data_IF_947881565668
#
_entry.id   IF_947881565668
#
_cell.length_a   1.000
_cell.length_b   1.000
_cell.length_c   1.000
_cell.angle_alpha   90.00
_cell.angle_beta   90.00
_cell.angle_gamma   90.00
#
_symmetry.space_group_name_H-M   'P 1'
#
loop_
_entity.id
_entity.type
_entity.pdbx_description
1 polymer ?
#
# COMPACT_ATOMS: atom_id res chain seq x y z
N UNK A 1 -3.71 10.94 8.43
CA UNK A 1 -4.72 11.76 7.42
C UNK A 1 -5.57 11.67 7.42
N UNK A 2 -6.41 12.60 7.58
CA UNK A 2 -8.01 12.61 7.05
C UNK A 2 -8.20 13.90 5.58
N UNK A 3 -9.33 13.37 5.31
CA UNK A 3 -9.74 13.89 3.79
C UNK A 3 -9.47 15.14 3.48
N UNK A 4 -9.93 15.90 4.84
CA UNK A 4 -9.51 17.46 4.59
C UNK A 4 -8.27 18.12 5.37
N UNK A 5 -7.24 17.53 5.84
CA UNK A 5 -5.71 17.62 5.97
C UNK A 5 -5.21 18.29 5.28
N UNK A 6 -4.61 19.48 4.95
CA UNK A 6 -3.53 20.31 4.13
C UNK A 6 -2.99 18.87 3.52
N UNK A 7 -2.51 19.27 2.03
CA UNK A 7 -1.61 18.62 1.19
C UNK A 7 -0.01 19.28 1.40
N UNK A 8 0.86 18.14 1.93
CA UNK A 8 2.22 18.91 2.07
C UNK A 8 2.64 17.38 1.25
N UNK A 9 2.58 17.43 0.01
CA UNK A 9 3.50 16.60 -0.16
C UNK A 9 5.13 16.74 -0.25
N UNK A 10 5.86 15.24 0.02
CA UNK A 10 7.23 15.75 0.05
C UNK A 10 8.34 14.83 -0.92
N UNK A 11 7.64 14.65 -2.04
CA UNK A 11 8.62 13.77 -3.39
C UNK A 11 8.26 14.62 -4.33
N UNK A 12 8.65 14.73 -5.64
CA UNK A 12 8.28 15.13 -7.05
C UNK A 12 6.78 14.15 -7.38
N UNK A 13 6.81 13.28 -7.13
CA UNK A 13 5.86 12.27 -7.46
C UNK A 13 4.61 12.09 -6.32
N UNK A 14 4.77 12.51 -4.88
CA UNK A 14 3.21 12.50 -4.34
C UNK A 14 2.88 14.56 -4.38
N UNK A 15 3.95 14.56 -4.99
CA UNK A 15 3.54 16.56 -5.40
C UNK A 15 2.69 16.53 -7.01
N UNK A 16 2.84 15.87 -7.99
CA UNK A 16 2.11 15.83 -9.23
C UNK A 16 0.91 14.79 -9.05
N UNK A 17 0.80 14.04 -8.07
CA UNK A 17 -0.51 13.49 -7.32
C UNK A 17 -1.09 14.16 -6.50
N UNK A 18 -1.15 15.18 -5.70
CA UNK A 18 -1.62 16.11 -5.33
C UNK A 18 -2.24 17.23 -5.83
N UNK A 19 -1.43 17.95 -7.18
CA UNK A 19 -1.68 18.76 -7.95
C UNK A 19 -2.85 17.77 -8.90
N UNK A 20 -2.93 16.63 -9.18
CA UNK A 20 -3.84 15.99 -10.29
C UNK A 20 -5.22 16.04 -9.30
N UNK A 21 -5.38 15.54 -8.00
CA UNK A 21 -6.70 15.62 -6.84
C UNK A 21 -7.35 17.18 -7.21
N UNK A 22 -6.10 18.38 -7.00
CA UNK A 22 -6.83 19.70 -6.85
C UNK A 22 -7.75 19.91 -8.56
N UNK A 23 -6.61 19.52 -9.29
CA UNK A 23 -6.98 19.59 -10.80
C UNK A 23 -8.63 19.02 -11.11
N UNK A 24 -8.65 17.12 -10.49
CA UNK A 24 -9.77 16.83 -11.37
C UNK A 24 -11.16 17.54 -10.23
N UNK A 25 -10.81 17.98 -8.82
CA UNK A 25 -11.87 18.35 -7.94
C UNK A 25 -12.65 19.73 -8.43
N UNK A 26 -11.33 20.53 -9.09
CA UNK A 26 -11.72 21.55 -9.45
C UNK A 26 -12.62 21.44 -10.64
N UNK A 27 -12.85 20.73 -11.65
CA UNK A 27 -13.65 20.58 -12.94
C UNK A 27 -14.87 20.25 -12.01
N UNK A 28 -14.94 19.29 -11.33
CA UNK A 28 -16.44 19.34 -10.75
C UNK A 28 -16.76 20.42 -10.02
N UNK A 29 -16.19 21.22 -9.39
CA UNK A 29 -16.60 22.80 -8.39
C UNK A 29 -17.24 23.52 -9.94
N UNK A 30 -16.42 23.35 -10.77
CA UNK A 30 -16.56 24.24 -11.79
C UNK A 30 -17.46 24.20 -12.86
N UNK A 31 -17.46 22.79 -13.53
CA UNK A 31 -18.57 22.20 -14.46
C UNK A 31 -19.89 21.36 -13.35
N UNK A 32 -19.47 20.70 -12.79
CA UNK A 32 -20.69 19.71 -12.41
C UNK A 32 -19.86 18.58 -12.92
N UNK A 33 -18.82 18.63 -13.03
CA UNK A 33 -18.43 17.11 -13.33
C UNK A 33 -18.55 15.87 -12.24
N UNK A 34 -19.02 14.70 -12.69
CA UNK A 34 -19.25 13.61 -11.47
C UNK A 34 -17.71 12.96 -11.31
N UNK A 35 -16.69 13.50 -10.21
CA UNK A 35 -15.61 13.52 -9.80
C UNK A 35 -15.82 12.85 -7.98
N UNK A 36 -14.60 11.47 -8.14
CA UNK A 36 -14.35 11.19 -6.58
C UNK A 36 -13.46 10.59 -7.40
N UNK A 37 -12.46 11.22 -5.89
CA UNK A 37 -11.13 10.79 -5.69
C UNK A 37 -10.64 9.64 -4.21
N UNK A 38 -10.28 8.91 -4.98
CA UNK A 38 -9.96 7.63 -3.77
C UNK A 38 -8.11 7.98 -3.28
N UNK A 39 -7.71 8.18 -2.14
CA UNK A 39 -6.31 7.74 -1.29
C UNK A 39 -5.99 6.58 -1.41
N UNK A 40 -5.23 6.25 -1.46
CA UNK A 40 -4.92 4.60 -0.38
C UNK A 40 -3.72 4.83 0.02
N UNK A 41 -3.31 3.48 0.74
CA UNK A 41 -1.96 3.04 1.48
C UNK A 41 -1.58 2.16 0.66
N UNK A 42 0.00 1.51 1.40
CA UNK A 42 0.72 0.87 0.25
C UNK A 42 0.38 -0.38 -0.33
N UNK A 43 -0.25 -0.71 -1.40
CA UNK A 43 -0.97 -1.81 -2.04
C UNK A 43 -0.21 -3.28 -2.52
N UNK A 44 -0.44 -4.26 -1.86
CA UNK A 44 0.32 -4.97 -2.04
C UNK A 44 -0.21 -7.14 -2.74
N UNK A 45 0.47 -7.63 -3.33
CA UNK A 45 -0.34 -8.67 -4.06
C UNK A 45 -0.05 -9.29 -5.42
N UNK A 46 -1.36 -10.18 -5.88
CA UNK A 46 -0.61 -10.84 -6.62
C UNK A 46 -0.22 -10.08 -8.40
N UNK A 47 0.77 -10.07 -8.90
CA UNK A 47 1.27 -9.12 -10.16
C UNK A 47 1.61 -8.10 -10.02
N UNK A 48 2.24 -7.57 -8.67
CA UNK A 48 3.31 -6.55 -8.25
C UNK A 48 4.15 -6.85 -8.52
N UNK A 49 5.18 -5.89 -9.14
CA UNK A 49 6.19 -5.56 -9.91
C UNK A 49 6.88 -5.89 -8.92
N UNK A 50 8.32 -7.20 -9.22
CA UNK A 50 9.67 -7.56 -8.19
C UNK A 50 10.73 -6.73 -7.64
N UNK A 51 9.97 -5.22 -8.33
CA UNK A 51 11.29 -4.31 -7.28
C UNK A 51 10.35 -3.36 -6.08
N UNK A 52 9.01 -3.73 -5.57
CA UNK A 52 8.27 -3.01 -4.49
C UNK A 52 8.89 -4.07 -3.33
N UNK A 53 8.86 -3.48 -2.57
CA UNK A 53 9.22 -4.44 -0.97
C UNK A 53 8.88 -6.19 -0.81
N UNK A 54 7.18 -6.05 -0.43
CA UNK A 54 6.77 -7.29 -0.42
C UNK A 54 7.18 -8.64 -1.95
N UNK A 55 7.12 -7.97 -2.90
CA UNK A 55 7.36 -8.67 -3.55
C UNK A 55 8.86 -8.96 -4.48
N UNK A 56 9.83 -8.06 -3.91
CA UNK A 56 11.00 -7.48 -4.06
C UNK A 56 11.73 -9.09 -2.81
N UNK A 57 11.23 -8.82 -1.83
CA UNK A 57 11.42 -9.34 -0.04
C UNK A 57 11.15 -11.00 -0.79
N UNK A 58 9.74 -11.09 -1.07
CA UNK A 58 9.33 -12.48 -1.19
C UNK A 58 10.20 -13.25 -2.58
N UNK A 59 10.35 -12.82 -3.37
CA UNK A 59 11.42 -13.69 -4.58
C UNK A 59 12.96 -13.61 -4.31
N UNK A 60 13.37 -12.65 -3.60
CA UNK A 60 15.14 -12.78 -3.21
C UNK A 60 14.40 -13.94 -2.12
N UNK A 61 14.06 -13.85 -1.15
CA UNK A 61 14.05 -15.33 -0.26
C UNK A 61 13.71 -16.70 -1.00
N UNK A 62 12.53 -16.77 -1.97
CA UNK A 62 12.07 -17.96 -2.70
C UNK A 62 13.42 -18.01 -3.32
N UNK A 63 14.71 -17.50 -3.86
CA UNK A 63 15.93 -17.96 -5.07
C UNK A 63 16.87 -17.85 -4.08
N UNK A 64 16.69 -17.71 -2.67
CA UNK A 64 17.87 -18.05 -1.14
C UNK A 64 18.77 -16.70 -1.49
N UNK A 65 18.45 -15.67 -1.91
CA UNK A 65 18.82 -14.60 -2.20
C UNK A 65 19.03 -13.40 -0.42
N UNK A 66 19.55 -12.68 -0.78
CA UNK A 66 19.56 -11.86 0.57
C UNK A 66 18.56 -10.57 0.36
N UNK A 67 17.84 -9.59 1.34
CA UNK A 67 17.26 -8.93 1.20
C UNK A 67 17.80 -7.88 2.03
N UNK A 68 17.26 -6.40 1.27
CA UNK A 68 17.89 -5.28 2.09
C UNK A 68 16.72 -4.42 2.98
N UNK A 69 17.21 -3.80 4.37
CA UNK A 69 16.31 -3.94 5.47
C UNK A 69 16.94 -2.33 5.73
N UNK A 70 16.23 -1.40 5.24
CA UNK A 70 16.25 0.19 5.33
C UNK A 70 16.69 0.38 6.82
N UNK A 71 17.56 1.42 7.14
CA UNK A 71 17.61 1.85 8.33
C UNK A 71 17.93 1.32 9.93
N UNK A 72 16.73 1.12 10.33
CA UNK A 72 16.58 0.94 12.00
C UNK A 72 15.78 -0.86 11.09
N UNK A 73 15.04 -0.51 10.43
CA UNK A 73 13.81 -1.06 10.05
C UNK A 73 12.44 -1.07 10.81
N UNK A 74 12.32 0.34 11.26
CA UNK A 74 11.07 0.98 12.18
C UNK A 74 10.45 1.49 11.27
N UNK A 75 10.32 2.01 10.17
CA UNK A 75 9.49 2.73 9.33
C UNK A 75 7.92 1.82 9.00
N UNK A 76 6.58 2.38 9.52
CA UNK A 76 5.94 2.19 9.70
C UNK A 76 4.79 2.11 8.45
N UNK A 77 4.57 1.09 7.80
CA UNK A 77 3.20 1.29 6.41
C UNK A 77 2.19 0.26 7.09
N UNK A 78 0.83 1.15 6.60
CA UNK A 78 -0.49 0.51 6.10
C UNK A 78 -0.57 -0.30 4.88
N UNK A 79 -0.58 -1.54 5.03
CA UNK A 79 -0.42 -2.50 3.52
C UNK A 79 -1.68 -2.93 3.34
N UNK A 80 -2.53 -2.38 2.27
CA UNK A 80 -3.55 -3.03 1.98
C UNK A 80 -3.44 -4.00 0.66
N UNK A 81 -4.36 -5.06 0.90
CA UNK A 81 -4.18 -6.09 0.00
C UNK A 81 -4.96 -5.49 -1.63
N UNK A 82 -4.49 -5.94 -2.63
CA UNK A 82 -4.97 -5.39 -3.82
C UNK A 82 -6.76 -5.47 -4.03
N UNK A 83 -7.09 -6.64 -3.45
CA UNK A 83 -8.75 -7.10 -3.90
C UNK A 83 -9.38 -5.73 -2.68
N UNK A 84 -9.06 -5.56 -1.83
CA UNK A 84 -9.41 -4.79 -0.65
C UNK A 84 -9.61 -3.72 -0.82
N UNK A 85 -8.77 -2.94 -1.67
CA UNK A 85 -8.36 -1.62 -2.37
C UNK A 85 -9.60 -1.61 -3.93
N UNK A 86 -9.28 -2.89 -4.62
CA UNK A 86 -10.01 -2.36 -5.73
C UNK A 86 -12.00 -2.69 -4.93
N UNK A 87 -12.17 -3.57 -4.18
CA UNK A 87 -13.56 -3.39 -3.83
C UNK A 87 -14.04 -1.95 -3.03
N UNK A 88 -12.78 -1.42 -2.52
CA UNK A 88 -12.96 0.14 -2.24
C UNK A 88 -13.49 1.04 -3.10
N UNK A 89 -12.89 0.91 -4.25
CA UNK A 89 -12.61 1.89 -5.32
C UNK A 89 -14.07 1.69 -5.97
N UNK A 90 -14.49 0.01 -6.09
CA UNK A 90 -16.21 -0.28 -6.79
C UNK A 90 -16.96 0.17 -6.00
N UNK A 91 -17.02 0.26 -4.37
CA UNK A 91 -17.63 0.91 -3.94
C UNK A 91 -17.94 2.61 -4.09
N UNK A 92 -16.84 3.33 -4.10
CA UNK A 92 -16.55 4.82 -4.34
C UNK A 92 -17.05 4.93 -5.41
N UNK A 93 -17.31 3.71 -6.25
CA UNK A 93 -17.59 4.57 -7.90
C UNK A 93 -19.01 4.18 -8.10
N UNK A 94 -19.72 3.14 -7.04
CA UNK A 94 -21.15 2.84 -7.39
C UNK A 94 -22.06 3.95 -6.30
N UNK A 95 -21.73 4.76 -5.13
CA UNK A 95 -22.13 4.96 -4.37
C UNK A 95 -21.47 5.98 -3.33
N UNK A 96 -20.29 6.90 -3.71
CA UNK A 96 -20.01 7.64 -3.28
C UNK A 96 -19.97 8.94 -4.12
N UNK A 97 -19.83 9.85 -3.06
CA UNK A 97 -20.66 10.81 -3.17
C UNK A 97 -19.69 12.17 -4.41
N UNK A 98 -20.26 12.59 -5.72
CA UNK A 98 -19.55 13.22 -6.76
C UNK A 98 -18.93 14.68 -5.47
N UNK A 99 -17.44 15.23 -6.21
CA UNK A 99 -16.66 15.91 -5.45
C UNK A 99 -15.83 15.49 -3.78
N UNK A 100 -16.40 14.15 -4.07
CA UNK A 100 -15.94 13.85 -2.43
C UNK A 100 -14.55 12.97 -2.86
N UNK A 101 -13.78 13.51 -1.96
CA UNK A 101 -12.48 12.16 -1.49
C UNK A 101 -12.96 11.18 -0.19
N UNK A 102 -12.02 9.96 -0.84
CA UNK A 102 -12.35 9.10 0.15
C UNK A 102 -11.05 8.37 0.71
N UNK A 103 -10.65 8.15 1.92
CA UNK A 103 -9.40 7.27 2.11
C UNK A 103 -9.35 5.74 2.28
N UNK A 104 -8.40 4.81 1.62
CA UNK A 104 -8.86 3.45 1.61
C UNK A 104 -7.50 2.69 2.19
N UNK A 105 -7.44 2.41 3.47
CA UNK A 105 -6.07 1.44 3.63
C UNK A 105 -7.22 0.67 5.07
N UNK A 106 -5.73 -0.18 5.56
CA UNK A 106 -6.01 -1.44 5.90
C UNK A 106 -6.36 -1.12 7.67
N UNK A 107 -5.57 -0.40 7.93
CA UNK A 107 -5.78 0.20 9.09
C UNK A 107 -4.80 -0.63 10.15
N UNK A 108 -3.68 -0.92 9.37
CA UNK A 108 -2.45 -2.19 9.99
C UNK A 108 -1.31 -1.68 10.16
N UNK A 109 -1.01 -0.73 10.76
CA UNK A 109 0.54 -0.02 10.56
C UNK A 109 1.44 -1.26 11.11
N UNK A 110 2.29 -1.70 10.34
CA UNK A 110 3.60 -2.67 10.35
C UNK A 110 4.99 -1.92 9.76
N UNK A 111 5.58 -2.08 11.25
CA UNK A 111 6.79 -1.79 10.89
C UNK A 111 7.55 -2.66 10.20
N UNK A 112 8.54 -2.42 9.05
CA UNK A 112 9.16 -3.23 7.76
C UNK A 112 10.14 -3.98 8.70
N UNK A 113 10.57 -3.94 9.97
CA UNK A 113 10.79 -5.40 10.66
C UNK A 113 9.89 -6.70 10.97
N UNK A 114 8.89 -6.45 11.43
CA UNK A 114 8.02 -7.26 11.46
C UNK A 114 7.04 -7.68 10.65
N UNK A 115 7.13 -7.17 9.50
CA UNK A 115 7.15 -7.59 7.87
C UNK A 115 8.38 -8.32 7.12
N UNK A 116 9.22 -8.06 7.60
CA UNK A 116 10.36 -9.03 7.06
C UNK A 116 10.11 -10.13 8.10
N UNK A 117 10.20 -10.33 9.45
CA UNK A 117 9.52 -11.91 10.23
C UNK A 117 8.75 -12.60 9.52
N UNK A 118 7.83 -12.20 8.91
CA UNK A 118 6.36 -12.63 8.38
C UNK A 118 7.09 -13.14 7.03
N UNK A 119 7.06 -12.80 6.17
CA UNK A 119 8.11 -13.22 5.04
C UNK A 119 9.42 -14.32 5.10
N UNK A 120 10.13 -14.08 6.29
CA UNK A 120 11.09 -14.93 6.52
C UNK A 120 10.20 -16.49 6.93
N UNK A 121 9.60 -16.38 7.96
CA UNK A 121 8.85 -17.19 8.39
C UNK A 121 7.64 -18.38 7.34
N UNK A 122 7.13 -17.32 6.10
CA UNK A 122 6.09 -17.87 5.39
C UNK A 122 6.87 -18.48 4.35
N UNK A 123 8.31 -18.07 3.89
CA UNK A 123 9.43 -18.42 2.80
C UNK A 123 10.32 -19.74 3.91
N UNK A 124 10.07 -19.91 5.00
CA UNK A 124 11.09 -20.92 5.85
C UNK A 124 12.58 -20.50 6.12
N UNK A 125 12.83 -19.15 5.69
CA UNK A 125 14.04 -18.50 5.56
C UNK A 125 14.80 -17.74 7.47
N UNK A 126 15.41 -17.54 7.33
CA UNK A 126 16.15 -16.80 8.91
C UNK A 126 16.72 -15.57 8.55
N UNK A 127 16.95 -15.22 9.39
CA UNK A 127 18.12 -14.02 9.88
C UNK A 127 19.30 -13.53 8.89
N UNK A 128 19.87 -14.97 8.36
CA UNK A 128 21.20 -14.69 7.39
C UNK A 128 21.05 -14.34 6.33
N UNK A 129 19.61 -14.53 6.08
CA UNK A 129 18.93 -13.43 4.39
C UNK A 129 18.99 -12.31 4.74
N UNK A 130 18.80 -11.36 5.67
CA UNK A 130 18.06 -10.27 6.18
C UNK A 130 20.43 -9.27 6.14
N UNK A 131 20.06 -8.12 4.87
CA UNK A 131 21.25 -7.44 4.95
C UNK A 131 20.34 -5.61 5.52
N UNK A 132 21.29 -5.22 6.11
CA UNK A 132 20.78 -3.31 6.91
C UNK A 132 21.31 -3.28 6.09
N UNK A 133 20.66 -1.54 4.76
CA UNK A 133 21.25 -0.91 3.84
C UNK A 133 20.90 0.32 4.68
N UNK A 134 21.66 2.25 4.14
CA UNK A 134 21.71 2.90 4.79
C UNK A 134 19.76 3.42 4.27
N UNK A 135 19.06 4.22 5.13
CA UNK A 135 17.95 4.28 4.68
C UNK A 135 17.98 5.44 3.48
N UNK A 136 16.72 5.80 2.60
CA UNK A 136 16.65 6.66 1.95
C UNK A 136 16.57 8.21 2.24
N UNK A 137 16.97 8.69 1.32
CA UNK A 137 16.70 10.39 1.84
C UNK A 137 15.12 10.57 1.76
N UNK A 138 14.57 11.35 2.45
CA UNK A 138 13.25 11.82 2.34
C UNK A 138 12.43 10.34 2.49
N UNK A 139 12.74 9.48 3.04
CA UNK A 139 11.54 8.48 3.62
C UNK A 139 10.72 8.56 4.92
N UNK A 140 9.82 8.61 4.83
CA UNK A 140 8.41 9.07 5.81
C UNK A 140 8.63 8.13 6.84
N UNK A 141 8.83 8.70 8.11
CA UNK A 141 8.64 7.28 8.96
C UNK A 141 7.44 6.31 9.07
N UNK A 142 6.33 6.89 8.95
CA UNK A 142 4.95 6.38 9.28
C UNK A 142 3.72 6.73 8.31
N UNK A 143 3.10 5.86 7.23
CA UNK A 143 2.14 6.62 6.83
C UNK A 143 0.50 5.75 7.21
N UNK A 144 -0.41 6.38 7.36
CA UNK A 144 -1.58 6.04 7.96
C UNK A 144 -2.48 7.04 7.49
N UNK A 145 -3.95 6.08 6.94
CA UNK A 145 -4.95 7.18 6.56
C UNK A 145 -5.95 7.25 7.49
N UNK A 146 -6.79 7.73 7.54
CA UNK A 146 -8.67 7.46 8.64
C UNK A 146 -9.19 7.10 7.66
N UNK A 147 -9.82 6.10 7.40
CA UNK A 147 -10.92 5.19 7.35
C UNK A 147 -12.33 5.37 7.40
N UNK A 148 -12.81 5.84 8.55
CA UNK A 148 -13.70 6.32 8.78
C UNK A 148 -14.98 6.75 7.97
N UNK A 149 -14.93 7.31 6.78
CA UNK A 149 -15.47 8.28 5.69
C UNK A 149 -15.67 6.83 5.04
N UNK A 150 -14.77 6.30 4.32
CA UNK A 150 -15.26 4.96 3.58
C UNK A 150 -15.98 3.87 4.47
N UNK A 151 -15.48 3.84 5.88
CA UNK A 151 -16.37 2.80 6.57
C UNK A 151 -17.55 3.24 6.74
N UNK A 152 -18.24 4.33 7.24
CA UNK A 152 -19.89 4.64 6.91
C UNK A 152 -20.66 4.43 5.53
N UNK A 153 -19.94 4.40 4.25
CA UNK A 153 -20.16 4.23 3.01
C UNK A 153 -20.06 2.53 3.12
N UNK A 154 -19.82 2.10 4.24
CA UNK A 154 -20.27 0.51 4.40
C UNK A 154 -18.72 -0.37 3.43
N UNK A 155 -17.13 0.79 3.30
CA UNK A 155 -16.65 -0.28 3.24
C UNK A 155 -15.95 -0.99 4.40
N UNK A 156 -15.41 -2.78 4.07
CA UNK A 156 -14.67 -3.03 5.89
C UNK A 156 -13.32 -4.36 4.56
N UNK A 157 -12.48 -4.13 5.01
CA UNK A 157 -11.54 -4.88 5.25
C UNK A 157 -11.80 -6.30 5.08
N UNK A 158 -11.84 -6.91 4.06
CA UNK A 158 -11.93 -8.80 3.96
C UNK A 158 -10.70 -9.64 4.30
N UNK A 159 -9.52 -9.08 4.37
CA UNK A 159 -8.38 -10.19 4.61
C UNK A 159 -7.38 -9.01 5.93
N UNK A 160 -7.00 -10.17 6.63
CA UNK A 160 -5.91 -9.57 7.52
C UNK A 160 -4.88 -9.54 6.80
N UNK A 161 -3.61 -8.95 7.61
CA UNK A 161 -2.54 -9.02 7.09
C UNK A 161 -1.70 -10.11 6.82
N UNK A 162 -1.67 -10.97 8.17
CA UNK A 162 -1.25 -12.38 7.80
C UNK A 162 -2.07 -13.06 6.76
N UNK A 163 -3.60 -12.93 6.62
CA UNK A 163 -3.65 -14.03 5.67
C UNK A 163 -3.45 -13.50 4.36
N UNK A 164 -3.20 -12.17 3.89
CA UNK A 164 -3.11 -11.48 2.47
C UNK A 164 -1.27 -11.33 2.19
N UNK A 165 -0.41 -12.07 3.17
CA UNK A 165 0.61 -12.02 2.97
C UNK A 165 0.87 -13.86 2.71
N UNK A 166 0.28 -14.50 3.56
CA UNK A 166 0.52 -15.69 3.00
C UNK A 166 -0.08 -16.19 1.44
N UNK A 167 -1.29 -15.78 0.99
CA UNK A 167 -1.74 -15.89 -0.21
C UNK A 167 -0.37 -14.96 -1.52
N UNK A 168 -0.05 -14.12 -0.58
CA UNK A 168 0.75 -13.48 -2.05
C UNK A 168 2.21 -14.41 -1.94
N UNK A 169 2.45 -14.58 -0.78
CA UNK A 169 3.79 -15.40 -0.98
C UNK A 169 3.64 -16.58 -1.33
N UNK A 170 2.04 -17.65 -1.52
CA UNK A 170 1.91 -18.74 -1.95
C UNK A 170 1.26 -17.95 -3.98
N UNK A 171 1.08 -17.15 -4.07
CA UNK A 171 1.24 -16.52 -5.46
C UNK A 171 2.88 -16.31 -5.77
N UNK A 172 3.52 -15.46 -4.97
CA UNK A 172 4.65 -15.46 -5.90
C UNK A 172 5.32 -17.02 -6.44
N UNK A 173 5.27 -17.78 -5.33
CA UNK A 173 5.76 -19.39 -5.15
C UNK A 173 5.65 -19.92 -6.43
N UNK A 174 4.11 -20.13 -6.41
CA UNK A 174 3.27 -20.37 -7.95
C UNK A 174 3.50 -20.12 -9.09
N UNK A 175 3.51 -19.15 -9.37
CA UNK A 175 3.63 -18.01 -10.44
C UNK A 175 5.16 -17.24 -11.12
N UNK A 176 6.42 -18.29 -10.61
CA UNK A 176 7.80 -17.96 -11.67
C UNK A 176 7.91 -17.78 -13.20
N UNK A 177 6.70 -18.24 -13.54
CA UNK A 177 6.61 -17.42 -14.90
C UNK A 177 6.45 -16.00 -15.04
N UNK A 178 5.96 -14.93 -14.33
CA UNK A 178 5.56 -14.39 -14.41
C UNK A 178 6.68 -12.88 -14.34
N UNK A 179 7.05 -13.45 -13.02
CA UNK A 179 8.17 -12.74 -11.91
C UNK A 179 9.81 -12.60 -12.48
N UNK A 180 10.03 -14.08 -13.28
CA UNK A 180 11.62 -14.08 -13.48
C UNK A 180 12.30 -14.27 -14.83
#
# INVERSE_FOLDING_TARGET
SKEGDPLEPRSPYSASKAGSDLLALSYHATHGLDVRVTRCTNNFGPYQYPEKAIPLFTTNLLEDRPIPLYGDGLNERDWIYVDDHCAGVHLVLTDGTPGEIYNIGAGNETPNRVLVDKLLALTGKDESLVTYVEDRLGHDRRYSVDITKITELGWTRQRTLDEALDATVAWYRDNEWWWR
#
